data_IF_580364532289
#
_entry.id   IF_580364532289
#
_cell.length_a   1.000
_cell.length_b   1.000
_cell.length_c   1.000
_cell.angle_alpha   90.00
_cell.angle_beta   90.00
_cell.angle_gamma   90.00
#
_symmetry.space_group_name_H-M   'P 1'
#
loop_
_entity.id
_entity.type
_entity.pdbx_description
1 polymer ?
#
# COMPACT_ATOMS: atom_id res chain seq x y z
N UNK A 1 22.63 7.70 -1.22
CA UNK A 1 21.04 7.88 -1.99
C UNK A 1 21.50 8.50 -3.76
N UNK A 2 21.07 7.48 -4.59
CA UNK A 2 20.75 8.22 -6.00
C UNK A 2 19.54 7.99 -6.20
N UNK A 3 19.00 8.55 -7.28
CA UNK A 3 17.49 8.67 -7.72
C UNK A 3 17.46 8.81 -9.49
N UNK A 4 17.47 7.97 -10.44
CA UNK A 4 17.19 7.96 -11.62
C UNK A 4 15.88 8.05 -11.96
N UNK A 5 15.24 8.99 -12.63
CA UNK A 5 14.06 9.20 -13.55
C UNK A 5 14.17 9.69 -14.74
N UNK A 6 15.08 9.38 -15.48
CA UNK A 6 15.36 10.15 -16.47
C UNK A 6 14.42 9.11 -17.90
N UNK A 7 14.19 7.81 -17.52
CA UNK A 7 13.27 7.34 -18.10
C UNK A 7 11.99 6.68 -17.47
N UNK A 8 11.00 7.43 -18.28
CA UNK A 8 9.40 7.73 -18.06
C UNK A 8 9.09 6.09 -17.70
N UNK A 9 9.41 5.01 -18.02
CA UNK A 9 8.69 3.51 -17.75
C UNK A 9 9.10 3.03 -16.28
N UNK A 10 9.88 3.87 -16.18
CA UNK A 10 10.36 3.75 -14.38
C UNK A 10 11.65 4.47 -13.86
N UNK A 11 11.37 4.33 -12.49
CA UNK A 11 12.02 5.21 -11.77
C UNK A 11 13.07 4.32 -11.11
N UNK A 12 14.05 4.62 -10.63
CA UNK A 12 15.50 3.80 -10.06
C UNK A 12 15.60 4.35 -8.72
N UNK A 13 15.72 3.57 -7.74
CA UNK A 13 16.48 4.41 -6.18
C UNK A 13 17.60 3.17 -6.04
N UNK A 14 18.76 4.03 -5.61
CA UNK A 14 19.92 3.20 -4.73
C UNK A 14 20.60 3.90 -3.47
N UNK A 15 20.69 2.90 -2.68
CA UNK A 15 21.52 2.97 -1.83
C UNK A 15 23.07 2.84 -1.66
N UNK A 16 23.87 3.75 -1.55
CA UNK A 16 25.47 3.20 -1.52
C UNK A 16 25.93 3.29 -0.37
N UNK A 17 27.46 2.84 -0.12
CA UNK A 17 28.19 3.17 0.99
C UNK A 17 29.43 3.36 0.28
N UNK A 18 29.95 4.57 -0.12
CA UNK A 18 30.99 4.64 -1.14
C UNK A 18 30.62 4.51 -2.39
N UNK A 19 31.48 3.79 -3.42
CA UNK A 19 31.09 3.23 -4.42
C UNK A 19 30.46 1.64 -4.24
N UNK A 20 30.31 0.93 -3.22
CA UNK A 20 29.16 -0.34 -2.71
C UNK A 20 28.00 -0.17 -2.68
N UNK A 21 27.22 -0.80 -3.82
CA UNK A 21 25.74 -1.22 -3.69
C UNK A 21 25.01 -1.78 -2.62
N UNK A 22 24.78 -0.91 -1.77
CA UNK A 22 23.66 -1.41 -0.34
C UNK A 22 22.29 -1.75 -0.85
N UNK A 23 21.79 -1.34 -1.60
CA UNK A 23 20.07 -1.10 -1.78
C UNK A 23 19.71 -0.65 -3.20
N UNK A 24 18.96 -1.44 -3.99
CA UNK A 24 18.29 -0.79 -5.38
C UNK A 24 16.96 -1.68 -5.52
N UNK A 25 16.07 -0.41 -5.65
CA UNK A 25 14.80 -0.86 -5.70
C UNK A 25 14.50 0.34 -6.81
N UNK A 26 13.20 -0.13 -7.47
CA UNK A 26 12.75 0.71 -8.97
C UNK A 26 11.36 0.26 -8.97
N UNK A 27 10.76 1.57 -9.46
CA UNK A 27 9.27 1.68 -9.64
C UNK A 27 8.70 1.89 -11.02
N UNK A 28 7.53 0.96 -11.35
CA UNK A 28 7.56 1.21 -12.64
C UNK A 28 6.13 1.56 -13.27
N UNK A 29 5.73 2.00 -13.94
CA UNK A 29 4.84 2.79 -14.37
C UNK A 29 3.29 1.71 -14.45
N UNK A 30 4.16 0.80 -14.69
CA UNK A 30 2.73 -0.43 -15.58
C UNK A 30 2.34 -0.61 -14.00
N UNK A 31 2.88 -1.43 -13.01
CA UNK A 31 2.64 -1.75 -11.59
C UNK A 31 2.48 -0.60 -10.48
N UNK A 32 1.54 0.08 -9.76
CA UNK A 32 1.42 0.87 -8.44
C UNK A 32 0.97 0.31 -7.73
N UNK A 33 2.18 -0.19 -6.51
CA UNK A 33 2.22 -0.41 -5.70
C UNK A 33 1.14 0.25 -4.29
N UNK A 34 0.26 -0.66 -4.22
CA UNK A 34 -0.89 -0.46 -3.21
C UNK A 34 -0.33 -0.78 -1.86
N UNK A 35 0.79 -1.41 -1.51
CA UNK A 35 1.19 -2.31 -0.36
C UNK A 35 1.54 -1.24 0.63
N UNK A 36 0.80 -0.68 1.62
CA UNK A 36 1.60 0.10 2.99
C UNK A 36 0.88 1.64 2.49
N UNK A 37 -0.09 1.87 1.41
CA UNK A 37 -1.09 2.91 1.63
C UNK A 37 -1.55 3.15 2.52
N UNK A 38 -2.16 4.26 3.24
CA UNK A 38 -3.22 4.39 3.67
C UNK A 38 -4.29 5.18 3.25
N UNK A 39 -5.73 4.79 3.66
CA UNK A 39 -6.59 5.24 2.45
C UNK A 39 -7.78 6.15 3.91
N UNK A 40 -8.47 6.62 3.83
CA UNK A 40 -10.13 6.92 4.02
C UNK A 40 -10.94 6.36 3.49
N UNK A 41 -11.91 5.44 4.19
CA UNK A 41 -12.64 4.41 3.40
C UNK A 41 -13.27 4.44 4.25
N UNK A 42 -14.52 4.10 3.74
CA UNK A 42 -15.90 3.89 4.08
C UNK A 42 -16.47 2.67 4.02
N UNK A 43 -17.07 1.94 5.69
CA UNK A 43 -17.39 0.61 5.21
C UNK A 43 -18.78 0.31 4.55
N UNK A 44 -18.85 -0.78 3.67
CA UNK A 44 -19.69 -0.90 2.79
C UNK A 44 -20.66 -1.93 3.17
N UNK A 45 -20.15 -3.26 4.10
CA UNK A 45 -20.87 -4.50 4.72
C UNK A 45 -20.02 -4.82 5.77
N UNK A 46 -21.13 -5.07 6.86
CA UNK A 46 -20.55 -5.20 7.40
C UNK A 46 -20.92 -7.24 7.45
N UNK A 47 -20.02 -8.20 7.99
CA UNK A 47 -20.25 -9.92 7.98
C UNK A 47 -19.65 -10.80 8.84
N UNK A 48 -20.73 -10.70 9.60
CA UNK A 48 -20.59 -11.23 10.99
C UNK A 48 -20.13 -12.66 10.56
N UNK A 49 -20.31 -13.29 9.92
CA UNK A 49 -20.23 -15.14 9.56
C UNK A 49 -18.80 -15.01 9.28
N UNK A 50 -17.87 -14.37 8.90
CA UNK A 50 -16.16 -13.74 8.35
C UNK A 50 -15.99 -13.19 9.72
N UNK A 51 -16.96 -12.73 10.62
CA UNK A 51 -16.13 -11.60 11.52
C UNK A 51 -15.08 -10.58 11.04
N UNK A 52 -15.93 -9.59 10.04
CA UNK A 52 -15.51 -8.75 9.52
C UNK A 52 -16.06 -7.57 8.53
N UNK A 53 -15.27 -6.73 7.76
CA UNK A 53 -15.93 -5.35 7.01
C UNK A 53 -15.63 -5.22 5.78
N UNK A 54 -15.90 -5.16 4.99
CA UNK A 54 -15.96 -5.26 3.50
C UNK A 54 -15.57 -3.61 3.20
N UNK A 55 -14.66 -2.77 2.57
CA UNK A 55 -14.70 -1.03 3.11
C UNK A 55 -14.47 -0.86 1.63
N UNK A 56 -14.60 0.39 0.92
CA UNK A 56 -14.47 0.81 0.09
C UNK A 56 -13.02 2.25 0.44
N UNK A 57 -11.99 1.92 -0.53
CA UNK A 57 -10.97 2.87 -0.29
C UNK A 57 -10.73 3.39 -1.69
N UNK A 58 -11.46 3.60 -2.35
CA UNK A 58 -11.30 4.07 -4.03
C UNK A 58 -10.52 2.89 -4.74
N UNK A 59 -10.38 1.85 -4.26
CA UNK A 59 -9.61 0.64 -5.38
C UNK A 59 -10.62 -0.02 -6.28
N UNK A 60 -10.47 -0.64 -6.92
CA UNK A 60 -11.51 -1.88 -7.93
C UNK A 60 -12.27 -2.70 -7.52
N UNK A 61 -11.88 -3.30 -6.38
CA UNK A 61 -12.67 -4.07 -5.45
C UNK A 61 -12.78 -3.42 -3.73
N UNK A 62 -13.79 -3.77 -3.43
CA UNK A 62 -13.79 -3.57 -1.65
C UNK A 62 -12.25 -4.41 -1.33
N UNK A 63 -11.92 -3.75 -0.24
CA UNK A 63 -11.09 -4.01 1.06
C UNK A 63 -11.68 -4.85 2.03
N UNK A 64 -10.98 -5.79 2.27
CA UNK A 64 -11.53 -6.87 3.55
C UNK A 64 -10.72 -6.65 4.69
N UNK A 65 -11.21 -5.65 5.77
CA UNK A 65 -10.70 -5.64 7.10
C UNK A 65 -11.51 -6.71 8.20
N UNK A 66 -10.44 -7.45 8.54
CA UNK A 66 -11.23 -8.23 9.45
C UNK A 66 -11.25 -7.53 11.34
N UNK A 67 -12.03 -8.34 11.66
CA UNK A 67 -12.67 -7.67 13.41
C UNK A 67 -11.34 -7.84 14.32
N UNK A 68 -9.86 -8.39 13.78
CA UNK A 68 -8.96 -8.39 14.89
C UNK A 68 -8.48 -7.74 14.32
N UNK A 69 -8.45 -6.09 13.69
CA UNK A 69 -7.53 -5.78 12.99
C UNK A 69 -7.69 -3.95 13.21
N UNK A 70 -8.96 -3.67 14.00
CA UNK A 70 -10.08 -2.94 14.08
C UNK A 70 -9.30 -2.24 15.27
N UNK A 71 -8.63 -1.46 15.37
CA UNK A 71 -8.44 -0.81 16.60
C UNK A 71 -9.61 -0.53 17.60
N UNK A 72 -9.62 -0.11 18.99
CA UNK A 72 -10.70 -0.26 19.82
C UNK A 72 -11.30 1.42 19.72
N UNK A 73 -10.38 2.14 19.11
CA UNK A 73 -11.00 3.59 19.35
C UNK A 73 -12.43 3.64 18.01
N UNK A 74 -12.75 2.81 17.16
CA UNK A 74 -13.14 2.57 16.45
C UNK A 74 -14.57 2.23 17.05
N UNK A 75 -14.80 1.58 17.97
CA UNK A 75 -15.69 0.97 18.32
C UNK A 75 -16.99 1.28 19.15
N UNK A 76 -16.75 3.03 19.44
CA UNK A 76 -17.37 3.66 19.82
C UNK A 76 -18.59 4.09 19.01
#
# INVERSE_FOLDING_TARGET
MLVDATHAEETRVVVLDGNRLEEFDFETEAKKQLKGNIYLAKVTRVEPSLQAAFVEYGGNRHGFLAFSEIHPDYYR
#
